data_IF_837119300829
#
_entry.id   IF_837119300829
#
_cell.length_a   1.000
_cell.length_b   1.000
_cell.length_c   1.000
_cell.angle_alpha   90.00
_cell.angle_beta   90.00
_cell.angle_gamma   90.00
#
_symmetry.space_group_name_H-M   'P 1'
#
loop_
_entity.id
_entity.type
_entity.pdbx_description
1 polymer ?
#
# COMPACT_ATOMS: atom_id res chain seq x y z
N UNK A 1 -25.03 -28.57 11.84
CA UNK A 1 -24.80 -30.33 11.80
C UNK A 1 -24.08 -30.26 10.94
N UNK A 2 -24.62 -30.16 9.30
CA UNK A 2 -23.95 -30.36 8.42
C UNK A 2 -22.71 -29.80 7.50
N UNK A 3 -22.99 -28.22 8.52
CA UNK A 3 -21.38 -27.70 7.45
C UNK A 3 -20.17 -27.86 8.35
N UNK A 4 -20.17 -28.24 9.83
CA UNK A 4 -19.23 -28.83 10.87
C UNK A 4 -18.77 -30.02 9.75
N UNK A 5 -19.73 -31.03 9.66
CA UNK A 5 -19.24 -32.58 9.13
C UNK A 5 -18.40 -31.85 7.50
N UNK A 6 -18.72 -30.97 6.69
CA UNK A 6 -18.42 -30.53 5.28
C UNK A 6 -16.68 -29.87 6.05
N UNK A 7 -16.96 -29.05 7.12
CA UNK A 7 -15.61 -28.42 7.11
C UNK A 7 -14.76 -29.59 7.75
N UNK A 8 -14.80 -29.85 8.67
CA UNK A 8 -14.22 -31.64 9.09
C UNK A 8 -13.79 -32.74 8.14
N UNK A 9 -14.86 -32.66 6.86
CA UNK A 9 -14.36 -33.48 5.54
C UNK A 9 -13.27 -32.47 4.95
N UNK A 10 -13.20 -31.29 4.53
CA UNK A 10 -12.79 -30.84 3.99
C UNK A 10 -10.85 -30.63 4.38
N UNK A 11 -11.29 -30.53 5.83
CA UNK A 11 -9.77 -30.39 7.01
C UNK A 11 -8.96 -31.85 6.44
N UNK A 12 -10.02 -32.91 6.94
CA UNK A 12 -9.22 -33.97 7.34
C UNK A 12 -8.79 -34.86 5.63
N UNK A 13 -9.47 -34.43 4.83
CA UNK A 13 -9.61 -34.98 3.16
C UNK A 13 -10.50 -36.37 2.86
N UNK A 14 -11.29 -36.61 2.58
CA UNK A 14 -12.09 -37.57 1.55
C UNK A 14 -11.07 -37.96 0.94
N UNK A 15 -10.32 -38.98 1.16
CA UNK A 15 -9.09 -40.20 1.01
C UNK A 15 -10.51 -41.25 -0.19
N UNK A 16 -10.87 -40.34 -0.87
CA UNK A 16 -11.13 -41.13 -2.04
C UNK A 16 -10.35 -42.07 -3.11
N UNK A 17 -10.69 -43.17 -3.07
CA UNK A 17 -9.84 -43.96 -3.85
C UNK A 17 -9.08 -43.64 -5.45
N UNK A 18 -9.34 -42.80 -5.81
CA UNK A 18 -9.32 -41.90 -7.05
C UNK A 18 -7.87 -41.07 -6.95
N UNK A 19 -7.63 -40.71 -5.88
CA UNK A 19 -6.32 -39.99 -5.08
C UNK A 19 -4.83 -40.95 -5.53
N UNK A 20 -5.55 -42.19 -5.12
CA UNK A 20 -4.31 -43.31 -5.33
C UNK A 20 -4.10 -43.56 -6.92
N UNK A 21 -4.68 -43.01 -7.86
CA UNK A 21 -4.54 -43.61 -9.15
C UNK A 21 -3.86 -42.44 -9.62
N UNK A 22 -3.30 -41.40 -9.40
CA UNK A 22 -2.86 -40.16 -10.07
C UNK A 22 -1.65 -40.41 -10.04
N UNK A 23 -1.02 -40.72 -11.30
CA UNK A 23 0.33 -40.83 -11.79
C UNK A 23 1.21 -39.72 -10.98
N UNK A 24 2.63 -39.89 -10.68
CA UNK A 24 3.26 -38.76 -9.77
C UNK A 24 3.62 -37.52 -11.15
N UNK A 25 3.25 -36.36 -10.35
CA UNK A 25 3.19 -34.94 -11.75
C UNK A 25 4.81 -35.12 -11.71
N UNK A 26 5.12 -35.33 -12.75
CA UNK A 26 6.76 -34.53 -12.45
C UNK A 26 6.54 -33.01 -12.61
N UNK A 27 7.71 -32.30 -11.99
CA UNK A 27 8.12 -30.78 -12.08
C UNK A 27 8.32 -30.22 -13.80
N UNK A 28 8.70 -31.29 -14.46
CA UNK A 28 8.62 -30.95 -16.15
C UNK A 28 6.84 -30.99 -16.60
N UNK A 29 6.28 -31.26 -15.92
CA UNK A 29 5.20 -31.68 -17.03
C UNK A 29 4.55 -29.99 -17.63
N UNK A 30 3.53 -30.07 -18.39
CA UNK A 30 3.03 -28.57 -18.76
C UNK A 30 1.84 -28.41 -18.07
N UNK A 31 1.29 -29.31 -17.69
CA UNK A 31 0.57 -29.18 -16.92
C UNK A 31 0.57 -28.08 -15.43
N UNK A 32 1.55 -28.25 -14.45
CA UNK A 32 2.66 -27.83 -13.74
C UNK A 32 2.50 -25.99 -13.66
N UNK A 33 2.85 -25.37 -12.78
CA UNK A 33 2.76 -24.35 -12.95
C UNK A 33 4.56 -23.97 -12.66
N UNK A 34 5.01 -23.68 -13.98
CA UNK A 34 6.56 -22.86 -14.31
C UNK A 34 6.86 -21.93 -13.14
N UNK A 35 6.11 -20.81 -12.86
CA UNK A 35 6.05 -19.64 -12.03
C UNK A 35 6.04 -19.60 -10.80
N UNK A 36 4.93 -20.49 -10.55
CA UNK A 36 4.61 -21.19 -9.12
C UNK A 36 6.16 -21.83 -8.50
N UNK A 37 6.60 -22.92 -9.24
CA UNK A 37 8.45 -23.56 -9.10
C UNK A 37 9.28 -22.61 -8.95
N UNK A 38 9.34 -21.51 -9.53
CA UNK A 38 10.44 -20.95 -9.71
C UNK A 38 9.97 -19.96 -8.54
N UNK A 39 9.28 -19.85 -7.60
CA UNK A 39 9.09 -18.97 -6.76
C UNK A 39 7.87 -17.89 -6.12
N UNK A 40 7.16 -17.65 -7.55
CA UNK A 40 6.67 -16.27 -7.71
C UNK A 40 5.41 -16.62 -8.63
N UNK A 41 4.45 -16.87 -8.31
CA UNK A 41 2.58 -17.05 -9.43
C UNK A 41 1.96 -15.21 -9.13
N UNK A 42 1.52 -15.18 -10.33
CA UNK A 42 1.25 -13.54 -10.31
C UNK A 42 -0.68 -13.54 -9.52
N UNK A 43 -1.20 -15.02 -10.50
CA UNK A 43 -2.08 -15.70 -9.90
C UNK A 43 -2.42 -16.18 -8.59
N UNK A 44 -2.07 -16.38 -7.97
CA UNK A 44 -1.54 -16.33 -6.89
C UNK A 44 -1.45 -15.35 -5.19
N UNK A 45 -0.49 -14.92 -5.77
CA UNK A 45 -0.21 -13.65 -5.01
C UNK A 45 -1.33 -12.50 -4.47
N UNK A 46 -2.16 -12.35 -5.60
CA UNK A 46 -2.60 -11.28 -6.59
C UNK A 46 -4.68 -11.67 -6.09
N UNK A 47 -4.70 -12.92 -4.91
CA UNK A 47 -5.84 -12.99 -4.88
C UNK A 47 -6.30 -12.16 -3.64
N UNK A 48 -7.87 -11.94 -3.96
CA UNK A 48 -8.31 -10.36 -3.32
C UNK A 48 -7.89 -9.18 -3.55
N UNK A 49 -7.25 -8.63 -4.35
CA UNK A 49 -6.20 -7.78 -4.47
C UNK A 49 -7.25 -7.21 -6.12
N UNK A 50 -7.31 -5.63 -6.59
CA UNK A 50 -7.55 -5.39 -7.53
C UNK A 50 -7.06 -5.57 -8.86
N UNK A 51 -5.53 -6.57 -8.52
CA UNK A 51 -4.84 -6.84 -9.34
C UNK A 51 -4.94 -8.28 -10.09
N UNK A 52 -6.36 -9.15 -9.67
CA UNK A 52 -6.20 -10.54 -9.54
C UNK A 52 -6.10 -10.69 -11.41
N UNK A 53 -5.82 -11.26 -11.63
CA UNK A 53 -5.61 -12.03 -12.86
C UNK A 53 -6.38 -13.53 -13.23
N UNK A 54 -7.49 -13.79 -11.94
CA UNK A 54 -7.95 -15.00 -12.23
C UNK A 54 -7.30 -15.84 -11.85
N UNK A 55 -8.03 -17.08 -11.24
CA UNK A 55 -7.76 -18.77 -10.97
C UNK A 55 -6.39 -19.12 -11.70
N UNK A 56 -5.17 -19.48 -11.38
CA UNK A 56 -3.95 -20.11 -11.91
C UNK A 56 -4.59 -21.48 -12.96
N UNK A 57 -4.89 -21.33 -13.82
CA UNK A 57 -5.33 -22.47 -14.94
C UNK A 57 -4.01 -24.07 -14.92
N UNK A 58 -3.13 -23.78 -14.43
CA UNK A 58 -1.57 -24.34 -13.55
C UNK A 58 -1.61 -25.11 -12.73
N UNK A 59 -1.38 -26.38 -12.57
CA UNK A 59 -1.29 -26.84 -11.10
C UNK A 59 -0.10 -25.94 -10.60
N UNK A 60 -0.69 -25.54 -8.95
CA UNK A 60 0.50 -25.73 -7.90
C UNK A 60 0.34 -26.53 -6.76
N UNK A 61 2.17 -26.97 -6.89
CA UNK A 61 1.95 -28.07 -5.91
C UNK A 61 3.39 -27.77 -5.13
N UNK A 62 2.90 -27.16 -3.63
CA UNK A 62 3.74 -26.94 -3.03
C UNK A 62 5.04 -28.31 -2.93
N UNK A 63 4.81 -29.68 -2.97
CA UNK A 63 5.37 -30.54 -2.95
C UNK A 63 6.64 -30.81 -4.25
N UNK A 64 6.11 -30.13 -5.60
CA UNK A 64 6.78 -30.21 -6.64
C UNK A 64 7.57 -29.01 -6.70
N UNK A 65 7.37 -27.76 -5.89
CA UNK A 65 8.20 -26.15 -5.81
C UNK A 65 9.19 -27.10 -4.91
N UNK A 66 9.14 -27.56 -3.72
CA UNK A 66 10.21 -28.44 -2.83
C UNK A 66 11.12 -28.81 -3.39
N UNK A 67 10.26 -30.21 -4.15
CA UNK A 67 11.32 -30.81 -5.21
C UNK A 67 12.40 -30.29 -6.18
N UNK A 68 11.76 -29.13 -6.91
CA UNK A 68 12.71 -28.39 -7.45
C UNK A 68 13.78 -27.40 -6.98
N UNK A 69 13.23 -26.81 -5.59
CA UNK A 69 14.00 -26.19 -5.06
C UNK A 69 15.41 -26.93 -4.26
N UNK A 70 14.99 -27.76 -3.42
CA UNK A 70 15.69 -29.07 -3.12
C UNK A 70 16.46 -29.44 -3.50
N UNK A 71 16.24 -29.43 -5.03
CA UNK A 71 17.49 -30.45 -5.88
C UNK A 71 18.26 -29.31 -6.08
N UNK A 72 18.08 -27.74 -5.79
CA UNK A 72 19.18 -26.70 -5.35
C UNK A 72 19.63 -26.46 -4.36
N UNK A 73 20.08 -27.10 -3.24
CA UNK A 73 20.10 -27.06 -2.12
C UNK A 73 21.65 -26.40 -1.48
N UNK A 74 22.38 -26.99 -2.32
CA UNK A 74 23.80 -26.23 -2.13
C UNK A 74 24.18 -24.87 -3.27
N UNK A 75 23.66 -23.63 -2.52
CA UNK A 75 24.35 -22.54 -3.38
C UNK A 75 25.04 -22.79 -4.47
N UNK A 76 26.16 -23.02 -4.26
CA UNK A 76 27.38 -23.70 -5.32
C UNK A 76 26.99 -24.85 -6.33
N UNK A 77 26.32 -25.50 -6.11
CA UNK A 77 25.14 -26.99 -7.17
C UNK A 77 24.00 -25.86 -7.40
N UNK A 78 23.01 -25.26 -7.00
CA UNK A 78 22.12 -24.41 -7.90
C UNK A 78 23.10 -23.56 -8.93
N UNK A 79 24.03 -22.86 -8.81
CA UNK A 79 24.72 -21.74 -9.80
C UNK A 79 25.59 -22.81 -10.95
N UNK A 80 26.15 -23.70 -10.61
CA UNK A 80 26.50 -25.11 -11.63
C UNK A 80 25.65 -25.76 -12.01
N UNK A 81 24.18 -26.20 -11.38
CA UNK A 81 23.21 -26.83 -12.46
C UNK A 81 22.05 -25.97 -13.25
N UNK A 82 22.69 -24.63 -12.50
CA UNK A 82 22.09 -23.31 -13.55
C UNK A 82 22.71 -22.98 -14.87
N UNK A 83 24.32 -23.65 -14.91
CA UNK A 83 24.71 -23.38 -16.31
C UNK A 83 24.55 -24.60 -17.45
N UNK A 84 24.69 -26.06 -16.51
CA UNK A 84 24.55 -27.03 -17.10
C UNK A 84 22.78 -27.68 -17.38
N UNK A 85 21.87 -27.03 -16.73
CA UNK A 85 20.93 -27.99 -16.98
C UNK A 85 19.53 -26.48 -16.54
N UNK A 86 19.75 -25.87 -17.63
CA UNK A 86 18.91 -24.43 -17.58
C UNK A 86 17.53 -24.62 -18.41
N UNK A 87 16.73 -25.15 -17.68
CA UNK A 87 15.39 -25.34 -17.85
C UNK A 87 14.26 -24.22 -18.49
N UNK A 88 14.87 -22.76 -18.37
CA UNK A 88 14.15 -21.73 -18.95
C UNK A 88 12.89 -21.22 -18.62
N UNK A 89 12.75 -21.98 -17.26
CA UNK A 89 11.65 -21.43 -16.32
C UNK A 89 11.52 -19.93 -15.69
N UNK A 90 12.90 -20.11 -15.18
CA UNK A 90 13.37 -18.26 -15.00
C UNK A 90 12.74 -17.28 -16.02
N UNK A 91 13.45 -17.67 -17.30
CA UNK A 91 13.19 -16.76 -18.43
C UNK A 91 11.69 -16.70 -18.81
N UNK A 92 10.91 -17.80 -18.91
CA UNK A 92 9.87 -17.67 -19.05
C UNK A 92 8.95 -16.89 -17.77
N UNK A 93 9.40 -16.85 -16.54
CA UNK A 93 8.83 -16.41 -15.50
C UNK A 93 8.84 -14.86 -15.76
N UNK A 94 10.50 -14.56 -16.19
CA UNK A 94 10.76 -13.05 -16.43
C UNK A 94 10.21 -12.51 -17.47
N UNK A 95 9.75 -13.23 -18.21
CA UNK A 95 8.53 -12.63 -19.92
C UNK A 95 7.25 -12.53 -19.35
N UNK A 96 7.26 -12.77 -18.48
CA UNK A 96 5.22 -13.03 -17.68
C UNK A 96 5.44 -11.64 -16.55
N UNK A 97 6.83 -11.63 -15.76
CA UNK A 97 6.91 -10.56 -14.89
C UNK A 97 6.86 -9.23 -15.53
N UNK A 98 7.90 -9.40 -16.51
CA UNK A 98 8.28 -7.96 -16.79
C UNK A 98 7.50 -6.83 -17.26
N UNK A 99 6.24 -7.19 -17.77
CA UNK A 99 4.80 -6.30 -18.20
C UNK A 99 4.42 -5.53 -17.14
N UNK A 100 4.40 -6.85 -16.52
CA UNK A 100 3.65 -6.31 -15.33
C UNK A 100 4.36 -4.98 -14.09
N UNK A 101 5.08 -5.51 -14.18
CA UNK A 101 6.31 -4.18 -13.42
C UNK A 101 6.38 -2.96 -14.11
N UNK A 102 6.28 -3.30 -15.70
CA UNK A 102 6.09 -1.71 -16.81
C UNK A 102 4.83 -1.09 -16.21
N UNK A 103 3.72 -2.02 -15.73
CA UNK A 103 2.25 -1.30 -15.55
C UNK A 103 2.64 -0.74 -14.10
N UNK A 104 2.83 -1.56 -13.37
CA UNK A 104 3.17 -0.67 -12.19
C UNK A 104 3.95 0.69 -12.49
N UNK A 105 5.29 0.41 -13.05
CA UNK A 105 5.75 2.18 -13.19
C UNK A 105 4.76 3.25 -13.97
N UNK A 106 4.55 2.60 -14.75
CA UNK A 106 3.05 3.40 -15.53
C UNK A 106 2.46 4.30 -14.31
N UNK A 107 1.38 3.57 -13.67
CA UNK A 107 0.74 4.18 -12.31
C UNK A 107 1.49 4.43 -11.83
N UNK A 108 2.56 4.09 -11.28
CA UNK A 108 3.32 5.56 -10.29
C UNK A 108 3.52 6.51 -11.20
N UNK A 109 4.09 6.61 -12.35
CA UNK A 109 4.07 7.92 -13.05
C UNK A 109 2.80 8.75 -13.38
N UNK A 110 2.40 8.08 -13.90
CA UNK A 110 0.54 8.76 -13.67
C UNK A 110 0.19 9.16 -12.58
N UNK A 111 0.23 8.78 -11.17
CA UNK A 111 0.13 9.34 -9.82
C UNK A 111 1.14 10.27 -9.57
N UNK A 112 1.89 9.64 -9.46
CA UNK A 112 3.18 11.50 -9.40
C UNK A 112 2.83 12.51 -10.54
N UNK A 113 2.21 12.49 -11.31
CA UNK A 113 1.52 13.53 -12.64
C UNK A 113 0.76 14.50 -11.97
N UNK A 114 -0.48 13.23 -11.62
CA UNK A 114 -1.97 13.78 -10.79
C UNK A 114 -1.63 14.67 -9.66
N UNK A 115 -0.55 14.12 -8.57
CA UNK A 115 -0.21 14.50 -7.45
C UNK A 115 0.88 15.82 -7.71
N UNK A 116 1.09 16.08 -8.82
CA UNK A 116 2.16 17.34 -9.05
C UNK A 116 0.99 18.65 -9.30
N UNK A 117 -0.29 17.96 -10.66
CA UNK A 117 -0.77 19.07 -11.24
C UNK A 117 -1.77 19.43 -10.05
N UNK A 118 -2.45 18.33 -9.07
CA UNK A 118 -2.64 18.72 -7.92
C UNK A 118 -1.84 20.16 -7.00
N UNK A 119 -0.81 20.19 -6.92
CA UNK A 119 0.18 20.98 -6.62
C UNK A 119 0.21 22.31 -7.05
N UNK A 120 0.13 22.33 -8.50
CA UNK A 120 0.16 23.22 -9.31
C UNK A 120 -0.97 24.09 -9.53
N UNK A 121 -1.94 23.73 -9.05
CA UNK A 121 -3.76 23.71 -9.53
C UNK A 121 -3.70 24.67 -7.65
N UNK A 122 -3.45 24.16 -6.97
CA UNK A 122 -2.91 24.82 -5.40
C UNK A 122 -2.15 25.76 -5.26
N UNK A 123 -1.00 25.96 -6.59
CA UNK A 123 -0.11 26.58 -5.90
C UNK A 123 -1.12 28.34 -5.39
N UNK A 124 -0.52 28.23 -3.83
CA UNK A 124 -1.28 29.38 -3.03
C UNK A 124 -1.63 30.46 -3.81
N UNK A 125 -2.73 30.94 -3.81
CA UNK A 125 -3.27 32.23 -3.98
C UNK A 125 -2.73 33.17 -3.17
N UNK A 126 -2.25 33.83 -3.51
CA UNK A 126 -0.98 34.90 -3.02
C UNK A 126 -0.59 34.98 -2.18
N UNK A 127 0.73 34.88 -1.82
CA UNK A 127 1.80 34.87 -0.96
C UNK A 127 1.58 35.49 0.14
N UNK A 128 0.56 37.08 0.05
CA UNK A 128 0.32 37.65 1.01
C UNK A 128 -1.21 36.89 2.08
N UNK A 129 -1.61 35.72 1.01
CA UNK A 129 -2.57 35.35 2.27
C UNK A 129 -1.72 34.65 3.32
N UNK A 130 -0.58 33.98 2.64
CA UNK A 130 0.22 32.71 3.73
C UNK A 130 0.51 33.39 4.94
N UNK A 131 1.68 34.83 4.52
CA UNK A 131 1.86 35.32 5.50
C UNK A 131 0.69 36.21 6.57
N UNK A 132 -0.57 36.40 5.94
CA UNK A 132 -1.30 37.07 6.82
C UNK A 132 -1.97 35.66 7.83
N UNK A 133 -2.07 34.80 7.33
CA UNK A 133 -2.65 33.49 8.02
C UNK A 133 -1.46 33.33 9.60
N UNK A 134 -0.36 33.36 9.00
CA UNK A 134 1.09 33.09 9.67
C UNK A 134 0.98 34.40 11.11
N UNK A 135 0.80 35.45 10.69
CA UNK A 135 0.28 36.52 11.61
C UNK A 135 -0.68 36.57 12.34
N UNK A 136 -1.77 35.70 12.23
CA UNK A 136 -2.91 35.77 12.88
C UNK A 136 -2.77 33.72 13.75
N UNK A 137 -1.63 33.04 13.28
CA UNK A 137 -1.20 31.96 13.99
C UNK A 137 -0.51 32.80 14.87
N UNK A 138 0.70 33.37 14.60
CA UNK A 138 1.45 33.98 15.95
C UNK A 138 0.29 34.84 17.11
N UNK A 139 -0.61 35.39 16.55
CA UNK A 139 -1.22 36.24 17.76
C UNK A 139 -2.09 35.05 18.37
N UNK A 140 -2.87 34.16 17.61
CA UNK A 140 -3.48 33.17 18.67
C UNK A 140 -1.96 32.62 19.26
N UNK A 141 -0.96 31.89 19.24
CA UNK A 141 -0.08 31.49 19.97
C UNK A 141 0.42 32.09 21.58
N UNK A 142 0.51 33.87 21.21
CA UNK A 142 0.96 34.74 22.19
C UNK A 142 -0.66 34.52 22.99
N UNK A 143 -2.28 34.78 22.45
CA UNK A 143 -3.19 34.36 23.21
C UNK A 143 -3.66 33.53 24.23
N UNK A 144 -2.96 32.62 23.59
CA UNK A 144 -2.83 30.98 23.97
C UNK A 144 -2.13 30.90 25.46
N UNK A 145 -0.11 31.63 25.08
CA UNK A 145 0.32 31.25 26.25
C UNK A 145 -0.11 32.76 27.18
N UNK A 146 -0.86 33.37 27.31
CA UNK A 146 -1.45 33.93 28.14
C UNK A 146 -2.56 33.87 28.82
N UNK A 147 -3.53 32.91 27.94
CA UNK A 147 -4.33 32.60 28.26
C UNK A 147 -3.97 31.44 29.74
N UNK A 148 -3.19 30.66 29.22
CA UNK A 148 -2.28 29.39 30.35
C UNK A 148 -2.10 29.74 31.24
N UNK A 149 -1.23 31.25 31.41
CA UNK A 149 -0.85 32.15 32.29
C UNK A 149 -1.77 32.78 33.56
N UNK A 150 -2.45 33.05 32.66
CA UNK A 150 -4.01 33.49 33.51
C UNK A 150 -4.89 32.54 34.19
N UNK A 151 -4.88 31.14 33.72
CA UNK A 151 -5.20 29.86 34.13
C UNK A 151 -4.24 29.55 35.44
N UNK A 152 -2.81 29.45 35.13
CA UNK A 152 -2.15 29.03 36.70
C UNK A 152 -2.21 29.82 37.67
N UNK A 153 -2.43 31.46 37.36
CA UNK A 153 -2.54 32.24 38.24
C UNK A 153 -4.06 31.88 38.97
N UNK A 154 -5.26 31.30 38.61
CA UNK A 154 -6.08 30.78 38.46
C UNK A 154 -7.88 32.44 38.86
N UNK A 155 -7.37 32.93 37.87
CA UNK A 155 -8.38 33.74 36.77
C UNK A 155 -8.84 33.06 35.79
N UNK A 156 -10.28 32.65 35.91
CA UNK A 156 -10.57 31.82 35.55
C UNK A 156 -11.55 32.33 34.53
N UNK A 157 -12.13 33.36 34.36
CA UNK A 157 -12.82 34.24 34.16
C UNK A 157 -12.24 35.63 32.77
N UNK A 158 -10.82 35.58 33.37
CA UNK A 158 -9.92 36.34 32.45
C UNK A 158 -9.54 35.47 31.38
N UNK A 159 -8.91 34.38 31.81
CA UNK A 159 -8.62 32.90 30.89
C UNK A 159 -9.85 32.64 30.05
N UNK A 160 -10.98 32.13 30.21
CA UNK A 160 -12.08 32.44 29.31
C UNK A 160 -12.14 33.27 28.51
N UNK A 161 -11.91 34.69 28.96
CA UNK A 161 -12.26 36.04 27.64
C UNK A 161 -11.09 35.74 26.39
N UNK A 162 -9.83 34.91 27.01
CA UNK A 162 -8.72 35.03 25.63
C UNK A 162 -8.81 33.95 25.30
N UNK A 163 -9.79 32.45 25.59
CA UNK A 163 -10.24 31.31 24.81
C UNK A 163 -11.23 31.71 23.53
N UNK A 164 -12.22 32.95 23.90
CA UNK A 164 -13.03 32.98 23.37
C UNK A 164 -12.77 34.07 22.08
N UNK A 165 -11.33 35.07 22.37
CA UNK A 165 -10.62 35.47 21.29
C UNK A 165 -9.89 35.29 20.35
N UNK A 166 -9.15 33.71 20.75
CA UNK A 166 -8.50 32.57 19.51
C UNK A 166 -9.56 32.27 19.22
N UNK A 167 -10.74 31.71 19.64
CA UNK A 167 -11.84 30.94 18.69
C UNK A 167 -12.37 32.06 18.12
N UNK A 168 -12.46 33.10 17.64
CA UNK A 168 -13.14 34.24 17.09
C UNK A 168 -11.79 34.27 15.72
N UNK A 169 -10.55 34.37 16.36
CA UNK A 169 -9.31 34.38 15.29
C UNK A 169 -8.95 33.28 14.68
N UNK A 170 -9.36 32.09 15.25
CA UNK A 170 -9.47 30.44 14.55
C UNK A 170 -10.79 30.76 13.59
N UNK A 171 -11.60 31.64 13.86
CA UNK A 171 -12.76 31.47 12.81
C UNK A 171 -12.25 32.67 11.84
N UNK A 172 -12.42 33.86 12.02
CA UNK A 172 -11.35 34.78 10.97
C UNK A 172 -10.11 33.90 10.26
N UNK A 173 -9.66 33.12 10.57
CA UNK A 173 -8.47 32.69 9.52
C UNK A 173 -9.12 31.44 8.97
N UNK A 174 -9.86 30.62 9.11
CA UNK A 174 -10.77 29.93 8.83
C UNK A 174 -11.69 30.55 7.65
N UNK A 175 -12.10 31.76 7.62
CA UNK A 175 -13.62 32.37 6.57
C UNK A 175 -12.14 33.33 5.18
N UNK A 176 -10.93 33.53 6.07
CA UNK A 176 -9.85 34.18 5.39
C UNK A 176 -9.66 33.70 4.43
N UNK A 177 -9.04 31.92 4.66
CA UNK A 177 -8.72 30.77 3.86
C UNK A 177 -9.52 30.51 2.94
N UNK A 178 -11.20 30.62 3.55
CA UNK A 178 -12.15 30.09 2.42
C UNK A 178 -12.42 31.15 1.57
N UNK A 179 -12.09 32.15 1.59
CA UNK A 179 -12.40 33.00 0.74
C UNK A 179 -11.09 33.21 -0.41
N UNK A 180 -9.93 33.10 0.39
CA UNK A 180 -8.78 32.96 -0.75
C UNK A 180 -8.33 32.01 -1.32
N UNK A 181 -9.57 30.82 -1.20
CA UNK A 181 -9.44 29.58 -1.92
C UNK A 181 -10.22 28.41 -1.74
N UNK A 182 -11.58 28.29 -2.51
CA UNK A 182 -12.12 27.23 -2.96
C UNK A 182 -11.13 26.27 -3.01
N UNK A 183 -11.72 24.97 -2.19
CA UNK A 183 -11.29 23.85 -1.76
C UNK A 183 -10.11 23.79 -1.27
N UNK A 184 -9.31 24.07 -0.49
CA UNK A 184 -8.32 23.38 0.10
C UNK A 184 -8.50 22.10 1.45
N UNK A 185 -9.48 21.85 1.42
CA UNK A 185 -9.96 20.50 2.08
C UNK A 185 -9.47 19.36 1.34
N UNK A 186 -9.60 19.46 0.37
CA UNK A 186 -8.96 17.76 -0.45
C UNK A 186 -7.65 17.63 -0.14
N UNK A 187 -7.59 16.10 0.78
CA UNK A 187 -6.67 15.66 1.46
C UNK A 187 -5.46 15.56 0.67
N UNK A 188 -4.30 15.95 0.85
CA UNK A 188 -2.60 16.07 0.31
C UNK A 188 -2.72 14.40 0.20
N UNK A 189 -2.99 13.88 -1.40
CA UNK A 189 -2.87 12.89 -1.55
C UNK A 189 -1.02 12.38 -1.94
N UNK A 190 -0.11 11.74 -1.70
CA UNK A 190 1.12 11.15 -1.91
C UNK A 190 0.77 9.89 -2.39
N UNK A 191 1.23 10.03 -4.05
CA UNK A 191 1.85 8.56 -4.72
C UNK A 191 2.72 7.36 -4.00
N UNK A 192 2.31 6.41 -3.43
CA UNK A 192 3.55 4.80 -3.00
C UNK A 192 4.40 4.73 -4.24
N UNK A 193 5.56 4.76 -4.04
CA UNK A 193 6.70 4.52 -4.95
C UNK A 193 6.80 3.17 -4.91
N UNK A 194 5.93 2.30 -4.23
CA UNK A 194 5.92 0.61 -4.63
C UNK A 194 4.60 0.31 -5.05
N UNK A 195 3.80 0.62 -5.31
CA UNK A 195 2.40 -0.14 -5.14
C UNK A 195 1.35 1.32 -6.14
N UNK A 196 2.10 2.12 -6.14
CA UNK A 196 1.13 3.23 -6.95
C UNK A 196 0.24 3.65 -6.75
N UNK A 197 -0.81 3.11 -5.44
CA UNK A 197 -2.03 3.69 -4.72
C UNK A 197 -1.33 5.21 -4.35
N UNK A 198 -2.18 6.43 -4.30
CA UNK A 198 -2.57 7.44 -3.37
C UNK A 198 -2.42 7.21 -2.27
N UNK A 199 -1.80 8.08 -1.31
CA UNK A 199 -1.99 7.46 0.09
C UNK A 199 -2.24 9.07 1.10
N UNK A 200 -3.38 9.13 1.83
CA UNK A 200 -3.44 10.45 2.58
C UNK A 200 -2.20 10.92 3.66
N UNK A 201 -1.21 11.89 2.96
CA UNK A 201 -0.48 12.41 3.79
C UNK A 201 -0.84 12.15 5.81
N UNK A 202 -1.58 12.01 6.39
CA UNK A 202 -2.24 11.58 8.19
C UNK A 202 -1.09 9.95 8.77
N UNK A 203 -1.12 8.93 7.42
CA UNK A 203 -0.76 8.11 8.02
C UNK A 203 0.81 7.76 7.82
N UNK A 204 1.71 8.44 6.91
CA UNK A 204 2.55 8.87 6.72
C UNK A 204 4.12 8.88 7.82
N UNK A 205 2.87 9.85 8.59
CA UNK A 205 4.09 10.52 9.85
C UNK A 205 3.94 9.59 10.85
N UNK A 206 3.42 8.00 10.82
CA UNK A 206 3.04 6.84 12.24
C UNK A 206 3.99 5.85 11.58
N UNK A 207 4.31 5.66 10.27
CA UNK A 207 4.89 4.65 10.02
C UNK A 207 6.50 4.96 9.41
N UNK A 208 6.78 5.96 9.96
CA UNK A 208 8.12 6.56 10.10
C UNK A 208 9.09 7.02 10.93
N UNK A 209 8.40 6.89 12.46
CA UNK A 209 8.80 6.65 13.52
C UNK A 209 9.32 5.30 14.03
#
# INVERSE_FOLDING_TARGET
MDDIRAQWAQLMGEYTSEQAQRKPLSCHDATVCKMYLCGICPHDLFENTKHYLGECSKVHSESLRLEYVYKAVDISRYLKHRHEQYYGYEAETLRQILPLIAECDRRIAKGKARAQDDKKDRKVTDVAVIDEARRIDAEIFKHMSMADELGTRGEIEASYRQLELIEALKKNKLEMLEKAGDVCYQQKLKPCDVCGALLSGKLLSILLM
#
